data_IF_610839634069
#
_entry.id   IF_610839634069
#
_cell.length_a   1.000
_cell.length_b   1.000
_cell.length_c   1.000
_cell.angle_alpha   90.00
_cell.angle_beta   90.00
_cell.angle_gamma   90.00
#
_symmetry.space_group_name_H-M   'P 1'
#
loop_
_entity.id
_entity.type
_entity.pdbx_description
1 polymer ?
#
# COMPACT_ATOMS: atom_id res chain seq x y z
N UNK A 1 -0.16 11.07 -19.35
CA UNK A 1 1.07 10.91 -19.14
C UNK A 1 1.46 9.35 -18.19
N UNK A 2 2.07 8.24 -19.24
CA UNK A 2 2.32 7.39 -18.48
C UNK A 2 3.32 6.94 -17.44
N UNK A 3 3.20 6.81 -16.13
CA UNK A 3 3.91 7.06 -14.80
C UNK A 3 3.86 5.76 -13.66
N UNK A 4 4.89 5.41 -14.07
CA UNK A 4 4.93 4.30 -12.97
C UNK A 4 5.86 4.45 -11.77
N UNK A 5 4.93 4.12 -10.57
CA UNK A 5 5.25 4.66 -8.94
C UNK A 5 6.30 3.42 -8.37
N UNK A 6 7.13 4.08 -7.81
CA UNK A 6 7.64 2.83 -6.97
C UNK A 6 8.02 3.58 -5.90
N UNK A 7 8.61 2.29 -4.73
CA UNK A 7 8.95 2.93 -3.69
C UNK A 7 10.25 2.00 -3.26
N UNK A 8 11.17 2.26 -2.25
CA UNK A 8 12.30 1.11 -1.98
C UNK A 8 12.72 1.24 -0.77
N UNK A 9 14.14 1.47 -0.22
CA UNK A 9 14.33 1.82 1.10
C UNK A 9 13.95 3.04 1.40
N UNK A 10 14.09 3.88 0.53
CA UNK A 10 14.90 5.76 1.31
C UNK A 10 13.68 6.64 0.37
N UNK A 11 12.86 5.95 -1.04
CA UNK A 11 12.20 6.75 -2.01
C UNK A 11 11.45 6.32 -2.52
N UNK A 12 10.51 7.37 -2.77
CA UNK A 12 9.27 7.30 -3.43
C UNK A 12 9.77 7.73 -4.88
N UNK A 13 9.52 6.76 -6.15
CA UNK A 13 10.21 7.61 -7.32
C UNK A 13 8.97 7.31 -8.49
N UNK A 14 8.49 8.38 -9.20
CA UNK A 14 7.87 8.37 -10.44
C UNK A 14 8.88 8.04 -12.06
N UNK A 15 8.10 6.93 -12.71
CA UNK A 15 9.01 6.82 -14.19
C UNK A 15 7.97 7.40 -14.75
N UNK A 16 8.58 7.97 -15.60
CA UNK A 16 8.30 8.48 -16.77
C UNK A 16 8.14 6.86 -18.03
N UNK A 17 6.95 6.35 -18.03
CA UNK A 17 6.67 5.39 -19.20
C UNK A 17 7.11 5.48 -20.65
N UNK A 18 7.82 5.42 -21.62
CA UNK A 18 7.49 5.76 -22.95
C UNK A 18 8.01 4.32 -23.44
N UNK A 19 8.30 4.11 -24.92
CA UNK A 19 8.79 3.22 -26.03
C UNK A 19 7.58 2.50 -25.97
N UNK A 20 7.80 1.14 -26.48
CA UNK A 20 6.98 0.15 -26.17
C UNK A 20 6.55 -1.03 -25.30
N UNK A 21 5.42 -1.92 -25.43
CA UNK A 21 5.01 -2.78 -24.65
C UNK A 21 6.46 -4.05 -24.44
N UNK A 22 6.65 -4.12 -25.12
CA UNK A 22 8.00 -4.97 -25.58
C UNK A 22 9.05 -4.35 -25.35
N UNK A 23 9.68 -3.17 -25.32
CA UNK A 23 10.74 -2.47 -25.28
C UNK A 23 10.48 -1.49 -24.31
N UNK A 24 9.81 -1.21 -23.11
CA UNK A 24 9.26 0.15 -22.13
C UNK A 24 10.90 0.84 -21.59
N UNK A 25 10.80 2.06 -22.19
CA UNK A 25 12.09 2.95 -21.28
C UNK A 25 11.58 3.60 -20.48
N UNK A 26 12.41 3.43 -18.75
CA UNK A 26 11.87 3.85 -17.67
C UNK A 26 12.87 5.32 -17.57
N UNK A 27 12.27 6.38 -17.37
CA UNK A 27 12.51 7.86 -17.25
C UNK A 27 12.76 8.41 -15.65
N UNK A 28 13.31 8.52 -14.71
CA UNK A 28 13.04 9.04 -13.66
C UNK A 28 12.59 10.41 -13.89
N UNK A 29 11.48 10.84 -13.45
CA UNK A 29 11.12 12.09 -13.24
C UNK A 29 10.97 12.55 -11.95
N UNK A 30 10.75 12.38 -11.07
CA UNK A 30 10.65 12.30 -9.49
C UNK A 30 10.94 11.49 -8.55
N UNK A 31 11.64 12.14 -7.17
CA UNK A 31 12.69 11.05 -6.29
C UNK A 31 12.11 12.06 -4.85
N UNK A 32 11.45 11.64 -4.22
CA UNK A 32 11.21 11.79 -2.87
C UNK A 32 11.55 10.71 -2.08
N UNK A 33 12.69 11.88 -1.01
CA UNK A 33 12.14 10.82 0.27
C UNK A 33 11.27 10.59 1.07
N UNK A 34 11.22 9.07 1.58
CA UNK A 34 10.15 8.62 2.22
C UNK A 34 10.24 9.34 4.12
N UNK A 35 9.29 9.25 4.36
CA UNK A 35 9.50 10.06 5.74
C UNK A 35 9.68 9.15 6.64
N UNK A 36 9.42 7.65 6.26
CA UNK A 36 10.04 6.62 7.43
C UNK A 36 10.45 5.51 5.96
N UNK A 37 11.62 4.86 6.80
CA UNK A 37 12.19 3.59 5.50
C UNK A 37 11.72 2.34 5.34
N UNK A 38 12.06 1.98 4.11
CA UNK A 38 11.56 0.48 3.82
C UNK A 38 9.92 0.50 3.06
N UNK A 39 9.48 1.21 2.23
CA UNK A 39 8.68 0.75 1.92
C UNK A 39 8.36 -0.81 1.07
N UNK A 40 7.20 -1.08 1.49
CA UNK A 40 6.33 -2.44 1.03
C UNK A 40 5.55 -2.16 -0.12
N UNK A 41 4.89 -1.07 -0.16
CA UNK A 41 3.72 -1.16 -1.06
C UNK A 41 3.29 0.34 -1.80
N UNK A 42 3.47 0.69 -3.09
CA UNK A 42 2.65 1.68 -3.13
C UNK A 42 1.78 1.31 -4.23
N UNK A 43 0.11 2.21 -3.92
CA UNK A 43 -0.74 1.47 -4.54
C UNK A 43 -1.92 2.80 -4.62
N UNK A 44 -3.37 3.00 -5.97
CA UNK A 44 -3.98 3.96 -5.90
C UNK A 44 -4.38 4.33 -4.71
N UNK A 45 -4.89 5.72 -4.45
CA UNK A 45 -6.29 5.74 -4.00
C UNK A 45 -7.48 5.69 -4.48
N UNK A 46 -8.06 4.59 -4.59
CA UNK A 46 -9.05 4.82 -5.95
C UNK A 46 -10.31 5.26 -5.14
N UNK A 47 -10.70 6.17 -6.49
CA UNK A 47 -11.51 7.97 -6.40
C UNK A 47 -10.81 9.14 -6.63
N UNK A 48 -9.59 8.95 -5.91
CA UNK A 48 -8.46 10.58 -5.97
C UNK A 48 -7.51 10.33 -6.70
N UNK A 49 -7.19 10.68 -7.73
CA UNK A 49 -6.26 10.21 -9.09
C UNK A 49 -5.12 10.98 -8.55
N UNK A 50 -5.12 11.77 -7.44
CA UNK A 50 -4.11 12.79 -7.06
C UNK A 50 -2.93 12.15 -5.50
N UNK A 51 -3.87 10.90 -5.37
CA UNK A 51 -3.54 10.39 -4.34
C UNK A 51 -2.84 8.69 -4.23
N UNK A 52 -1.69 8.34 -3.55
CA UNK A 52 -1.00 7.43 -4.01
C UNK A 52 -1.31 6.62 -2.00
N UNK A 53 -1.58 5.40 -2.20
CA UNK A 53 -1.14 4.75 -0.65
C UNK A 53 -0.21 4.73 -0.86
N UNK A 54 1.17 4.65 0.51
CA UNK A 54 2.46 4.25 0.69
C UNK A 54 2.49 3.70 2.03
N UNK A 55 2.89 2.30 2.08
CA UNK A 55 2.97 1.66 2.96
C UNK A 55 4.83 1.62 3.57
N UNK A 56 5.27 2.12 4.57
CA UNK A 56 6.72 1.83 4.60
C UNK A 56 6.53 0.75 6.00
N UNK A 57 8.17 0.82 6.82
CA UNK A 57 7.82 -0.25 7.62
C UNK A 57 7.43 0.02 9.04
N UNK A 58 7.28 1.43 9.14
CA UNK A 58 6.37 2.00 10.45
C UNK A 58 5.59 2.34 10.16
N UNK A 59 4.80 2.70 8.95
CA UNK A 59 3.91 3.88 8.86
C UNK A 59 2.74 3.70 7.35
N UNK A 60 1.81 4.14 7.55
CA UNK A 60 0.87 4.03 5.76
C UNK A 60 0.74 5.78 5.86
N UNK A 61 1.02 6.16 4.69
CA UNK A 61 0.77 7.32 4.17
C UNK A 61 0.13 7.67 3.38
N UNK A 62 -0.74 8.46 2.76
CA UNK A 62 -1.24 9.31 1.80
C UNK A 62 -0.54 10.54 1.00
N UNK A 63 0.18 9.70 0.13
CA UNK A 63 1.27 10.52 -0.87
C UNK A 63 0.40 11.08 -2.03
N UNK A 64 -0.04 12.79 -1.71
CA UNK A 64 -0.21 13.76 -2.62
C UNK A 64 0.44 14.06 -4.05
N UNK A 65 0.77 13.91 -4.86
CA UNK A 65 1.51 14.12 -6.38
C UNK A 65 1.27 15.70 -6.20
N UNK A 66 0.11 16.52 -6.04
CA UNK A 66 0.13 17.41 -6.68
C UNK A 66 0.85 18.16 -5.55
N UNK A 67 1.10 18.22 -4.57
CA UNK A 67 2.28 19.29 -3.78
C UNK A 67 3.62 18.24 -2.92
N UNK A 68 3.67 17.09 -3.60
CA UNK A 68 4.82 16.04 -3.62
C UNK A 68 4.68 16.21 -1.66
N UNK A 69 3.60 15.35 -1.10
CA UNK A 69 3.72 15.77 0.33
C UNK A 69 3.15 14.18 0.75
N UNK A 70 3.42 13.66 1.92
CA UNK A 70 3.10 12.65 2.58
C UNK A 70 2.25 12.95 3.80
N UNK A 71 0.78 12.25 3.74
CA UNK A 71 -0.08 13.09 4.50
C UNK A 71 -0.83 11.85 5.45
N UNK A 72 -1.30 11.69 6.65
CA UNK A 72 -1.55 11.05 7.54
C UNK A 72 -3.23 11.30 7.97
N UNK A 73 -3.58 12.07 7.47
CA UNK A 73 -4.96 12.70 7.69
C UNK A 73 -5.74 11.84 6.99
N UNK A 74 -5.84 10.73 6.82
CA UNK A 74 -7.06 10.55 6.09
C UNK A 74 -7.56 9.38 6.95
N UNK A 75 -8.83 9.18 6.87
CA UNK A 75 -10.08 8.13 7.43
C UNK A 75 -9.21 7.47 8.03
N UNK A 76 -9.86 6.90 9.26
CA UNK A 76 -9.31 5.44 9.75
C UNK A 76 -7.61 5.37 10.31
N UNK A 77 -6.79 6.56 9.55
CA UNK A 77 -5.38 6.52 10.12
C UNK A 77 -4.54 5.90 11.45
N UNK A 78 -5.55 6.37 12.34
CA UNK A 78 -5.02 5.73 13.59
C UNK A 78 -5.42 4.28 14.00
N UNK A 79 -6.39 3.44 12.96
CA UNK A 79 -6.28 2.03 13.08
C UNK A 79 -5.47 1.36 12.01
N UNK A 80 -5.41 1.85 10.73
CA UNK A 80 -4.48 1.71 9.41
C UNK A 80 -3.43 1.59 9.83
N UNK A 81 -2.62 3.16 9.91
CA UNK A 81 -1.05 3.41 10.07
C UNK A 81 -0.38 2.19 11.21
N UNK A 82 -0.51 1.02 10.92
CA UNK A 82 0.58 0.61 11.92
C UNK A 82 1.89 -0.27 11.16
N UNK A 83 2.81 -0.57 12.01
CA UNK A 83 3.99 -1.07 11.68
C UNK A 83 3.63 -2.38 11.18
N UNK A 84 4.52 -2.51 10.21
CA UNK A 84 4.42 -3.97 9.43
C UNK A 84 3.40 -4.33 8.12
N UNK A 85 2.70 -3.38 7.62
CA UNK A 85 1.69 -3.06 6.53
C UNK A 85 2.24 -3.20 5.51
N UNK A 86 2.15 -4.38 4.33
CA UNK A 86 2.78 -5.04 3.62
C UNK A 86 2.03 -5.01 2.52
N UNK A 87 1.02 -4.70 2.56
CA UNK A 87 -0.07 -4.53 1.46
C UNK A 87 -1.17 -3.83 2.12
N UNK A 88 -1.79 -2.38 1.48
CA UNK A 88 -2.64 -1.58 1.64
C UNK A 88 -3.62 -1.03 0.15
N UNK A 89 -4.94 -1.23 -0.02
CA UNK A 89 -6.01 -0.16 -1.10
C UNK A 89 -7.13 -0.06 -0.63
N UNK A 90 -7.93 0.21 -1.30
CA UNK A 90 -9.29 0.61 -0.79
C UNK A 90 -9.99 0.41 -1.93
N UNK A 91 -11.56 0.07 -1.69
CA UNK A 91 -12.80 0.60 -3.12
C UNK A 91 -12.71 1.59 -3.24
N UNK A 92 -14.12 2.01 -4.30
CA UNK A 92 -14.36 3.42 -4.48
C UNK A 92 -15.28 3.74 -3.14
N UNK A 93 -16.06 3.01 -2.33
CA UNK A 93 -16.95 3.21 -1.61
C UNK A 93 -16.27 3.59 -0.43
N UNK A 94 -14.56 3.72 -0.20
CA UNK A 94 -13.81 4.08 0.74
C UNK A 94 -13.18 3.13 1.64
N UNK A 95 -14.02 1.88 1.48
CA UNK A 95 -13.47 0.78 2.67
C UNK A 95 -11.95 0.04 2.06
N UNK A 96 -11.28 0.37 3.39
CA UNK A 96 -9.84 0.01 3.19
C UNK A 96 -9.56 -1.93 3.20
N UNK A 97 -8.53 -2.43 3.00
CA UNK A 97 -7.78 -3.38 3.24
C UNK A 97 -6.49 -3.19 3.45
N UNK A 98 -6.07 -4.16 4.40
CA UNK A 98 -4.38 -4.32 4.30
C UNK A 98 -3.98 -5.48 4.63
N UNK A 99 -2.97 -6.26 4.81
CA UNK A 99 -1.78 -7.23 5.25
C UNK A 99 -1.14 -6.97 6.58
N UNK A 100 -1.34 -7.30 7.47
CA UNK A 100 0.17 -7.18 8.24
C UNK A 100 0.30 -8.28 8.88
N UNK A 101 1.72 -8.95 9.19
CA UNK A 101 2.35 -9.69 9.95
C UNK A 101 1.25 -9.68 11.59
N UNK A 102 1.24 -11.46 12.03
CA UNK A 102 -0.09 -11.72 12.68
C UNK A 102 0.15 -11.09 14.38
N UNK A 103 1.74 -10.87 14.26
CA UNK A 103 2.49 -10.37 15.52
C UNK A 103 2.36 -8.75 16.26
N UNK A 104 1.70 -8.45 14.34
CA UNK A 104 1.62 -6.54 14.52
C UNK A 104 -0.28 -6.28 14.63
N UNK A 105 -0.86 -7.74 14.67
CA UNK A 105 -2.57 -7.29 14.72
C UNK A 105 -2.97 -7.60 16.44
N UNK A 106 -3.92 -7.17 17.08
CA UNK A 106 -4.70 -7.15 18.32
C UNK A 106 -5.03 -8.28 17.91
N UNK A 107 -5.44 -8.86 17.38
CA UNK A 107 -6.43 -10.49 17.37
C UNK A 107 -5.33 -10.99 15.98
N UNK A 108 -4.74 -11.89 16.57
CA UNK A 108 -4.06 -12.80 15.39
C UNK A 108 -4.70 -14.04 14.79
N UNK A 109 -4.52 -13.97 13.73
CA UNK A 109 -4.74 -15.41 13.14
C UNK A 109 -3.92 -16.30 13.39
N UNK A 110 -3.37 -17.59 13.04
CA UNK A 110 -3.06 -18.78 13.23
C UNK A 110 -2.19 -18.94 12.41
N UNK A 111 -1.60 -18.49 11.52
CA UNK A 111 0.11 -18.55 10.82
C UNK A 111 1.08 -18.46 11.80
N UNK A 112 1.68 -19.49 11.47
CA UNK A 112 2.85 -19.84 12.93
C UNK A 112 4.49 -19.88 12.27
N UNK A 113 4.03 -19.73 10.58
CA UNK A 113 5.15 -20.42 9.70
C UNK A 113 6.71 -19.40 9.63
N UNK A 114 6.04 -18.06 10.38
CA UNK A 114 7.26 -16.93 10.44
C UNK A 114 6.81 -15.47 11.20
N UNK A 115 7.91 -14.59 11.57
CA UNK A 115 6.96 -13.74 12.34
C UNK A 115 6.17 -12.79 11.64
N UNK A 116 6.61 -12.66 9.98
CA UNK A 116 6.08 -11.49 8.93
C UNK A 116 5.12 -12.75 8.35
N UNK A 117 4.67 -13.46 8.47
CA UNK A 117 3.29 -14.18 8.09
C UNK A 117 1.75 -13.85 8.72
N UNK A 118 1.02 -13.74 7.66
CA UNK A 118 -0.27 -13.64 8.33
C UNK A 118 -1.31 -14.90 7.62
N UNK A 119 -2.18 -15.23 7.45
CA UNK A 119 -3.07 -16.05 6.75
C UNK A 119 -4.50 -14.95 7.01
N UNK A 120 -4.99 -13.50 7.45
CA UNK A 120 -6.17 -12.69 7.86
C UNK A 120 -5.66 -11.61 6.80
N UNK A 121 -6.77 -11.14 6.25
CA UNK A 121 -7.12 -10.11 5.24
C UNK A 121 -7.93 -9.06 6.39
N UNK A 122 -7.18 -7.82 6.91
CA UNK A 122 -8.32 -6.88 7.89
C UNK A 122 -8.79 -5.70 6.70
N UNK A 123 -10.08 -5.04 7.18
CA UNK A 123 -10.82 -4.64 6.07
C UNK A 123 -11.30 -3.59 7.46
N UNK A 124 -11.35 -2.05 6.89
CA UNK A 124 -11.91 -0.93 7.59
C UNK A 124 -12.67 -0.33 6.85
N UNK A 125 -13.92 0.35 7.55
CA UNK A 125 -14.42 1.13 7.31
C UNK A 125 -15.39 0.34 5.99
N UNK A 126 -16.63 -1.14 6.37
CA UNK A 126 -16.47 -1.15 7.67
C UNK A 126 -15.33 -1.90 8.37
N UNK A 127 -15.23 -2.05 9.75
CA UNK A 127 -14.36 -2.98 10.14
C UNK A 127 -14.62 -4.58 10.52
N UNK A 128 -13.93 -5.59 9.58
CA UNK A 128 -13.79 -7.07 9.62
C UNK A 128 -12.86 -7.93 8.99
N UNK A 129 -12.20 -8.80 8.91
CA UNK A 129 -11.42 -9.61 9.16
C UNK A 129 -11.76 -10.45 7.93
N UNK A 130 -11.16 -11.45 6.77
CA UNK A 130 -11.17 -12.29 6.45
C UNK A 130 -9.78 -13.08 6.45
N UNK A 131 -10.48 -15.00 6.84
CA UNK A 131 -9.12 -15.88 7.05
C UNK A 131 -8.79 -17.09 6.07
N UNK A 132 -7.91 -17.05 5.24
CA UNK A 132 -7.27 -18.26 4.51
C UNK A 132 -6.10 -19.04 5.85
N UNK A 133 -6.86 -20.27 6.38
CA UNK A 133 -6.38 -20.59 7.36
C UNK A 133 -5.11 -21.40 6.68
N UNK A 134 -3.87 -21.07 7.31
CA UNK A 134 -2.53 -21.77 6.81
C UNK A 134 -2.25 -21.29 5.65
N UNK A 135 -2.51 -19.80 5.04
CA UNK A 135 -1.82 -19.02 3.70
C UNK A 135 -0.76 -17.87 4.61
N UNK A 136 -0.50 -17.79 3.78
CA UNK A 136 0.90 -16.46 4.20
C UNK A 136 0.98 -15.29 3.30
N UNK A 137 -0.03 -14.39 3.56
CA UNK A 137 -0.62 -13.68 2.42
C UNK A 137 0.37 -12.80 2.47
N UNK A 138 1.32 -12.32 1.88
CA UNK A 138 2.24 -10.94 1.70
C UNK A 138 1.44 -9.75 0.78
N UNK A 139 0.50 -9.62 -0.45
CA UNK A 139 -0.11 -8.91 -0.80
C UNK A 139 -1.94 -9.24 -0.58
N UNK A 140 -2.42 -8.18 -0.61
CA UNK A 140 -3.79 -8.50 -1.54
C UNK A 140 -3.83 -7.12 -1.57
N UNK A 141 -4.93 -7.26 -2.77
CA UNK A 141 -5.47 -5.74 -4.04
C UNK A 141 -6.74 -6.28 -4.32
N UNK A 142 -7.25 -4.84 -4.35
CA UNK A 142 -8.92 -4.48 -4.64
C UNK A 142 -8.61 -4.67 -6.60
N UNK A 143 -9.49 -5.57 -6.61
CA UNK A 143 -9.20 -5.81 -8.20
C UNK A 143 -10.36 -4.61 -9.00
N UNK A 144 -9.56 -3.45 -9.89
CA UNK A 144 -10.40 -2.63 -10.16
C UNK A 144 -9.93 -2.64 -11.18
N UNK A 145 -11.09 -2.59 -12.92
CA UNK A 145 -10.45 -2.78 -14.20
C UNK A 145 -10.37 -1.38 -14.38
N UNK A 146 -10.23 -0.56 -13.60
CA UNK A 146 -10.26 1.27 -13.94
C UNK A 146 -8.77 1.36 -12.98
N UNK A 147 -7.64 1.03 -12.86
CA UNK A 147 -6.94 1.20 -12.41
C UNK A 147 -6.10 2.16 -13.02
N UNK A 148 -6.13 3.37 -11.42
CA UNK A 148 -5.68 5.14 -11.66
C UNK A 148 -3.84 5.40 -11.59
#
# INVERSE_FOLDING_TARGET
MNVLWTAGTEYLVALQVSGTDAEPILKEQLKINLPTRNAHVVEPVYGNTDKLWVASGSKVYQYIKSTNQFDLSYSGNALISRVGVKSIGNQLSGAVLETVPEMAKSLAGKCTANNWCTDTVDFFSPDSSRTIIGSQVYKARILNPDYQ
#
